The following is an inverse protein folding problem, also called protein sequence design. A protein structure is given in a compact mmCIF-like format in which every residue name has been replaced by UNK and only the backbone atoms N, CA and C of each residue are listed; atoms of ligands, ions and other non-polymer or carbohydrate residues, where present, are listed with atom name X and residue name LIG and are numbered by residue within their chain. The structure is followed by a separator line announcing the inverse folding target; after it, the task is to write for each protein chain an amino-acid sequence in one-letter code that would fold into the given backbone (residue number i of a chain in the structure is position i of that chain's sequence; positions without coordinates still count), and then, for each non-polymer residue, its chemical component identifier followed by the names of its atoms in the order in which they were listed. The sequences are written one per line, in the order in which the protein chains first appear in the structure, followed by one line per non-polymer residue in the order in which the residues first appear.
data_IF_896751374122
#
_entry.id   IF_896751374122
#
_cell.length_a   1.000
_cell.length_b   1.000
_cell.length_c   1.000
_cell.angle_alpha   90.00
_cell.angle_beta   90.00
_cell.angle_gamma   90.00
#
_symmetry.space_group_name_H-M   'P 1'
#
loop_
_entity.id
_entity.type
_entity.pdbx_description
1 polymer ?
#
# COMPACT_ATOMS: atom_id res chain seq x y z
N UNK A 1 1.31 -16.18 -13.29
CA UNK A 1 2.26 -14.59 -12.49
C UNK A 1 3.40 -15.48 -12.27
N UNK A 2 4.72 -15.31 -13.18
CA UNK A 2 5.82 -16.13 -12.98
C UNK A 2 6.82 -15.39 -13.58
N UNK A 3 7.02 -13.77 -13.05
CA UNK A 3 7.85 -13.32 -12.78
C UNK A 3 9.20 -13.24 -12.55
N UNK A 4 10.13 -13.56 -12.39
CA UNK A 4 11.27 -14.14 -11.40
C UNK A 4 12.41 -13.03 -12.14
N UNK A 5 13.21 -12.80 -11.07
CA UNK A 5 14.10 -11.56 -10.71
C UNK A 5 15.83 -12.60 -11.31
N UNK A 6 16.55 -12.00 -12.71
CA UNK A 6 17.83 -12.32 -13.17
C UNK A 6 18.88 -12.06 -12.15
N UNK A 7 19.37 -12.85 -11.51
CA UNK A 7 20.52 -12.83 -9.99
C UNK A 7 20.97 -11.36 -9.97
N UNK A 8 21.98 -11.60 -11.39
CA UNK A 8 23.15 -10.37 -11.65
C UNK A 8 22.08 -9.11 -11.41
N UNK A 9 20.75 -9.42 -12.39
CA UNK A 9 20.24 -7.46 -12.10
C UNK A 9 19.68 -7.53 -10.90
N UNK A 10 19.22 -8.74 -10.28
CA UNK A 10 18.97 -8.14 -8.25
C UNK A 10 20.32 -7.62 -7.94
N UNK A 11 21.36 -8.18 -7.76
CA UNK A 11 22.46 -7.69 -7.19
C UNK A 11 22.70 -6.46 -7.64
N UNK A 12 22.93 -5.98 -8.92
CA UNK A 12 22.94 -4.56 -9.52
C UNK A 12 22.09 -3.53 -8.61
N UNK A 13 20.85 -3.97 -8.68
CA UNK A 13 19.70 -3.23 -8.08
C UNK A 13 19.83 -2.91 -6.60
N UNK A 14 20.63 -4.35 -5.54
CA UNK A 14 20.55 -3.98 -4.20
C UNK A 14 22.16 -3.35 -4.08
N UNK A 15 22.63 -3.51 -4.90
CA UNK A 15 24.19 -2.66 -5.08
C UNK A 15 23.51 -1.11 -5.01
N UNK A 16 22.98 -0.84 -5.81
CA UNK A 16 22.30 0.77 -5.74
C UNK A 16 21.57 1.11 -4.46
N UNK A 17 20.71 0.50 -4.48
CA UNK A 17 19.88 0.71 -3.43
C UNK A 17 20.68 1.12 -1.76
N UNK A 18 21.61 0.16 -1.85
CA UNK A 18 22.47 0.69 -0.71
C UNK A 18 23.75 1.91 -0.65
N UNK A 19 23.84 2.21 -2.02
CA UNK A 19 24.23 3.62 -2.58
C UNK A 19 23.61 4.68 -2.27
N UNK A 20 22.45 4.72 -2.29
CA UNK A 20 21.65 5.41 -2.30
C UNK A 20 21.67 6.12 -0.72
N UNK A 21 21.92 5.51 0.05
CA UNK A 21 22.15 5.29 1.64
C UNK A 21 23.04 6.24 1.72
N UNK A 22 24.33 6.20 0.94
CA UNK A 22 25.22 6.62 0.99
C UNK A 22 25.40 8.59 1.38
N UNK A 23 25.91 9.52 2.56
CA UNK A 23 25.98 10.48 2.61
C UNK A 23 26.84 11.49 1.23
N UNK A 24 28.03 10.47 0.96
CA UNK A 24 28.33 11.13 -0.16
C UNK A 24 27.71 12.00 -1.20
N UNK A 25 27.76 12.99 -1.95
CA UNK A 25 27.10 13.99 -2.76
C UNK A 25 26.97 13.04 -4.14
N UNK A 26 28.62 12.94 -4.48
CA UNK A 26 28.99 11.95 -5.67
C UNK A 26 28.63 10.81 -5.84
N UNK A 27 28.13 9.88 -4.98
CA UNK A 27 27.78 8.45 -5.16
C UNK A 27 26.07 8.94 -4.92
N UNK A 28 25.58 10.17 -4.50
CA UNK A 28 24.04 10.59 -4.39
C UNK A 28 23.58 10.73 -6.13
N UNK A 29 24.42 11.91 -6.67
CA UNK A 29 24.46 11.91 -7.84
C UNK A 29 24.71 10.98 -9.36
N UNK A 30 25.25 9.79 -8.67
CA UNK A 30 26.07 8.98 -9.71
C UNK A 30 24.47 7.96 -9.57
N UNK A 31 23.63 7.51 -8.06
CA UNK A 31 22.85 6.85 -7.94
C UNK A 31 21.41 7.56 -8.87
N UNK A 32 20.91 8.94 -8.30
CA UNK A 32 19.93 9.18 -9.18
C UNK A 32 19.99 9.38 -10.55
N UNK A 33 21.53 9.54 -11.66
CA UNK A 33 21.46 9.16 -12.76
C UNK A 33 21.17 7.88 -13.11
N UNK A 34 21.49 6.48 -12.59
CA UNK A 34 21.60 5.63 -12.97
C UNK A 34 20.10 5.20 -12.14
N UNK A 35 19.31 5.65 -11.56
CA UNK A 35 17.80 5.08 -11.37
C UNK A 35 16.89 5.96 -12.22
N UNK A 36 17.06 6.97 -12.85
CA UNK A 36 16.66 7.62 -14.38
C UNK A 36 16.70 7.01 -15.06
N UNK A 37 17.88 6.14 -15.57
CA UNK A 37 18.55 5.05 -16.71
C UNK A 37 17.70 4.12 -16.40
N UNK A 38 17.31 3.40 -15.36
CA UNK A 38 16.82 2.40 -15.09
C UNK A 38 15.37 2.14 -15.05
N UNK A 39 14.83 3.61 -15.13
CA UNK A 39 13.16 4.07 -14.52
C UNK A 39 12.31 3.95 -16.24
N UNK A 40 13.64 3.44 -17.30
CA UNK A 40 13.04 3.37 -18.93
C UNK A 40 12.96 1.68 -19.10
N UNK A 41 13.22 1.00 -18.54
CA UNK A 41 12.74 -0.29 -18.03
C UNK A 41 11.51 -0.79 -17.47
N UNK A 42 10.58 -1.50 -18.00
CA UNK A 42 9.50 -1.28 -17.04
C UNK A 42 9.70 -2.89 -16.14
N UNK A 43 10.43 -3.75 -16.39
CA UNK A 43 11.03 -4.70 -15.46
C UNK A 43 11.46 -4.06 -14.17
N UNK A 44 12.19 -3.01 -14.38
CA UNK A 44 12.98 -2.15 -12.86
C UNK A 44 11.42 -2.15 -11.97
N UNK A 45 10.33 -1.89 -12.17
CA UNK A 45 9.48 -2.03 -11.04
C UNK A 45 9.33 -3.39 -10.72
N UNK A 46 9.27 -4.13 -11.26
CA UNK A 46 9.19 -5.81 -10.79
C UNK A 46 10.25 -6.00 -9.98
N UNK A 47 11.55 -6.18 -10.05
CA UNK A 47 12.30 -5.76 -9.05
C UNK A 47 12.52 -5.17 -7.74
N UNK A 48 11.67 -3.85 -7.74
CA UNK A 48 11.47 -3.35 -7.00
C UNK A 48 10.64 -3.33 -5.70
N UNK A 49 9.51 -4.29 -6.68
CA UNK A 49 8.59 -4.61 -5.68
C UNK A 49 9.12 -6.18 -5.18
N UNK A 50 9.56 -6.51 -5.58
CA UNK A 50 10.25 -8.07 -5.02
C UNK A 50 11.55 -7.44 -4.36
N UNK A 51 12.17 -7.08 -4.33
CA UNK A 51 12.54 -6.20 -3.25
C UNK A 51 12.11 -5.78 -1.97
N UNK A 52 11.18 -4.95 -1.86
CA UNK A 52 10.05 -4.74 -0.89
C UNK A 52 9.75 -6.05 -0.54
N UNK A 53 8.92 -7.27 -1.20
CA UNK A 53 8.13 -8.17 -0.46
C UNK A 53 9.17 -9.53 -0.29
N UNK A 54 10.16 -9.79 -1.31
CA UNK A 54 11.03 -11.22 -0.95
C UNK A 54 12.05 -11.14 -0.61
N UNK A 55 12.63 -10.13 -0.43
CA UNK A 55 14.45 -10.26 0.32
C UNK A 55 14.16 -9.93 1.57
N UNK A 56 13.86 -10.90 2.33
CA UNK A 56 13.63 -10.77 3.79
C UNK A 56 14.54 -10.54 5.14
N UNK A 57 15.88 -11.10 4.24
CA UNK A 57 17.29 -10.87 4.49
C UNK A 57 18.04 -9.73 4.44
N UNK A 58 17.44 -8.66 3.31
CA UNK A 58 17.36 -7.10 3.54
C UNK A 58 17.42 -6.63 4.55
N UNK A 59 17.96 -5.43 4.89
CA UNK A 59 17.29 -4.33 5.85
C UNK A 59 16.39 -3.71 6.01
N UNK A 60 15.73 -3.21 6.50
CA UNK A 60 14.37 -2.74 6.31
C UNK A 60 14.76 -1.50 5.33
N UNK A 61 15.32 -0.46 5.84
CA UNK A 61 15.64 0.68 4.92
C UNK A 61 15.48 0.76 3.70
N UNK A 62 16.75 -0.48 3.15
CA UNK A 62 16.83 -0.69 1.99
C UNK A 62 15.56 -1.76 1.22
N UNK A 63 15.17 -2.22 2.06
CA UNK A 63 13.77 -2.70 1.26
C UNK A 63 12.80 -1.72 1.56
N UNK A 64 12.83 -1.11 2.23
CA UNK A 64 11.58 0.36 2.43
C UNK A 64 11.96 1.60 1.21
N UNK A 65 13.31 1.71 1.35
CA UNK A 65 13.90 2.39 -0.40
C UNK A 65 13.37 2.21 -1.05
N UNK A 66 13.59 0.94 -1.59
CA UNK A 66 12.93 0.18 -2.93
C UNK A 66 11.18 0.81 -3.00
N UNK A 67 10.59 0.45 -2.08
CA UNK A 67 8.94 0.57 -2.41
C UNK A 67 9.04 1.88 -2.22
N UNK A 68 9.48 2.83 -1.58
CA UNK A 68 9.23 4.59 -2.14
C UNK A 68 9.70 4.91 -3.64
N UNK A 69 10.89 4.33 -3.78
CA UNK A 69 11.14 4.41 -5.03
C UNK A 69 10.39 3.91 -6.67
N UNK A 70 9.76 2.94 -6.25
CA UNK A 70 8.41 1.90 -6.97
C UNK A 70 7.17 3.23 -6.68
N UNK A 71 6.88 3.28 -5.63
CA UNK A 71 5.86 4.80 -5.64
C UNK A 71 6.35 5.68 -6.08
N UNK A 72 7.28 6.31 -6.65
CA UNK A 72 7.78 7.62 -7.24
C UNK A 72 7.35 7.14 -8.88
N UNK A 73 7.74 5.94 -9.14
CA UNK A 73 7.82 5.25 -10.78
C UNK A 73 6.28 5.35 -11.15
N UNK A 74 5.46 4.63 -10.08
CA UNK A 74 3.94 4.20 -10.29
C UNK A 74 3.40 5.91 -10.50
N UNK A 75 3.61 6.70 -9.61
CA UNK A 75 3.35 8.24 -9.88
C UNK A 75 3.43 8.56 -10.89
N UNK A 76 4.68 8.70 -11.48
CA UNK A 76 5.09 9.23 -12.72
C UNK A 76 4.52 9.05 -13.60
N UNK A 77 4.65 7.22 -13.92
CA UNK A 77 4.24 6.51 -15.23
C UNK A 77 3.27 5.55 -15.38
N UNK A 78 2.23 5.47 -14.54
CA UNK A 78 1.42 4.43 -14.52
C UNK A 78 0.52 3.93 -15.61
N UNK A 79 0.38 5.02 -16.23
CA UNK A 79 -0.03 4.70 -17.76
C UNK A 79 0.74 4.01 -18.51
N UNK A 80 1.87 4.05 -18.48
CA UNK A 80 3.15 3.58 -19.22
C UNK A 80 3.18 2.47 -18.89
N UNK A 81 2.88 2.17 -17.89
CA UNK A 81 3.50 0.52 -16.92
C UNK A 81 2.92 -0.11 -17.87
N UNK A 82 3.19 -1.29 -18.42
CA UNK A 82 2.53 -2.41 -19.09
C UNK A 82 1.63 -3.13 -17.95
N UNK A 83 0.44 -3.78 -18.01
CA UNK A 83 -0.40 -3.94 -16.77
C UNK A 83 -0.02 -5.18 -16.48
N UNK A 84 0.62 -6.24 -16.92
CA UNK A 84 0.94 -7.50 -16.38
C UNK A 84 2.16 -6.90 -15.28
N UNK A 85 2.71 -5.93 -15.53
CA UNK A 85 3.76 -5.26 -14.04
C UNK A 85 3.06 -4.50 -12.89
N UNK A 86 1.95 -3.77 -13.38
CA UNK A 86 1.10 -3.20 -12.72
C UNK A 86 0.41 -4.23 -12.04
N UNK A 87 -0.09 -5.35 -12.17
CA UNK A 87 -0.71 -6.36 -11.59
C UNK A 87 0.54 -7.11 -11.09
N UNK A 88 1.69 -7.77 -11.14
CA UNK A 88 2.63 -8.09 -10.65
C UNK A 88 2.72 -7.05 -9.19
N UNK A 89 2.84 -5.87 -9.44
CA UNK A 89 2.98 -5.06 -8.16
C UNK A 89 2.16 -5.18 -7.22
N UNK A 90 0.60 -5.44 -7.35
CA UNK A 90 -0.46 -4.77 -7.16
C UNK A 90 -0.24 -6.28 -5.85
N UNK A 91 -0.05 -7.46 -7.02
CA UNK A 91 -0.17 -8.61 -5.94
C UNK A 91 0.85 -9.00 -4.70
N UNK A 92 2.49 -8.78 -5.64
CA UNK A 92 3.03 -8.49 -4.28
C UNK A 92 3.43 -7.65 -3.23
N UNK A 93 3.00 -6.43 -3.31
CA UNK A 93 2.27 -5.64 -2.10
C UNK A 93 1.23 -5.82 -1.37
N UNK A 94 -0.02 -6.56 -2.04
CA UNK A 94 -0.78 -7.53 -0.74
C UNK A 94 -0.14 -8.65 -0.14
N UNK A 95 0.77 -9.27 -1.04
CA UNK A 95 1.38 -10.10 0.25
C UNK A 95 2.38 -9.85 0.82
N UNK A 96 2.94 -8.25 0.72
CA UNK A 96 3.73 -7.92 2.01
C UNK A 96 2.83 -6.87 2.86
N UNK A 97 1.23 -6.75 2.66
CA UNK A 97 0.76 -5.81 4.18
C UNK A 97 0.61 -6.41 5.39
N UNK A 98 1.23 -7.45 5.46
CA UNK A 98 1.56 -8.60 6.94
C UNK A 98 3.01 -8.55 7.14
N UNK A 99 4.01 -7.60 6.75
CA UNK A 99 5.35 -7.88 7.02
C UNK A 99 5.11 -7.39 8.39
N UNK A 100 6.21 -8.11 9.26
CA UNK A 100 6.48 -7.70 10.83
C UNK A 100 7.31 -6.44 11.14
N UNK A 101 7.71 -6.09 10.12
CA UNK A 101 8.62 -4.63 9.97
C UNK A 101 7.22 -3.83 9.80
N UNK A 102 6.85 -2.60 10.69
CA UNK A 102 6.10 -1.62 10.83
C UNK A 102 6.79 0.01 9.71
N UNK A 103 7.81 -0.49 9.56
CA UNK A 103 8.22 0.15 7.97
C UNK A 103 8.11 -0.02 6.58
N UNK A 104 8.02 -0.87 6.88
CA UNK A 104 7.61 -2.42 5.58
C UNK A 104 6.25 -2.09 4.91
N UNK A 105 5.29 -1.95 6.33
CA UNK A 105 4.01 -2.29 6.08
C UNK A 105 3.44 -0.46 5.80
N UNK A 106 4.10 0.60 6.40
CA UNK A 106 4.00 1.65 5.91
C UNK A 106 4.19 2.05 4.76
N UNK A 107 5.28 1.65 4.43
CA UNK A 107 5.86 1.68 2.63
C UNK A 107 4.84 1.19 1.71
N UNK A 108 3.94 -0.51 2.15
CA UNK A 108 3.13 -0.92 1.21
C UNK A 108 1.86 -0.47 1.52
N UNK A 109 1.19 0.18 2.25
CA UNK A 109 0.40 1.23 2.77
C UNK A 109 0.20 2.00 1.68
N UNK A 110 1.28 2.89 1.37
CA UNK A 110 1.48 3.90 0.56
C UNK A 110 1.72 3.96 -0.74
N UNK A 111 2.17 2.56 -0.67
CA UNK A 111 2.58 2.16 -2.47
C UNK A 111 1.10 1.36 -3.34
N UNK A 112 0.50 1.20 -2.16
CA UNK A 112 -0.91 0.91 -2.70
C UNK A 112 -2.10 1.78 -2.85
N UNK A 113 -1.81 2.62 -1.53
CA UNK A 113 -2.68 3.92 -2.10
C UNK A 113 -2.36 4.76 -3.53
N UNK A 114 -1.31 4.89 -3.46
CA UNK A 114 -0.40 5.61 -5.03
C UNK A 114 -0.84 4.49 -6.21
N UNK A 115 -1.32 3.39 -6.04
CA UNK A 115 -1.90 2.63 -6.93
C UNK A 115 -3.39 2.58 -7.39
N UNK A 116 -4.08 2.84 -6.37
CA UNK A 116 -5.23 3.26 -6.57
C UNK A 116 -5.61 4.88 -6.83
N UNK A 117 -5.01 5.80 -6.47
CA UNK A 117 -5.15 7.12 -6.94
C UNK A 117 -4.67 7.11 -8.20
N UNK A 118 -3.41 6.45 -9.31
CA UNK A 118 -3.17 6.72 -10.36
C UNK A 118 -3.68 5.77 -11.00
N UNK A 119 -4.41 4.22 -10.64
CA UNK A 119 -5.19 3.42 -10.91
C UNK A 119 -6.53 3.62 -11.50
N UNK A 120 -7.29 4.69 -11.09
CA UNK A 120 -8.91 4.84 -10.90
C UNK A 120 -8.99 3.88 -9.99
N UNK A 121 -9.91 4.09 -8.91
CA UNK A 121 -11.07 3.55 -7.66
C UNK A 121 -11.36 1.98 -8.56
N UNK A 122 -11.88 2.35 -9.43
CA UNK A 122 -12.99 1.14 -10.59
C UNK A 122 -11.83 -0.15 -11.21
N UNK A 123 -10.16 0.50 -11.60
CA UNK A 123 -9.65 -0.83 -11.78
C UNK A 123 -8.69 -1.55 -10.66
N UNK A 124 -9.40 -1.82 -9.52
CA UNK A 124 -9.14 -2.76 -8.34
C UNK A 124 -10.02 -2.97 -7.97
N UNK A 125 -11.20 -3.43 -8.14
CA UNK A 125 -12.78 -3.14 -7.47
C UNK A 125 -12.61 -4.47 -5.83
N UNK A 126 -11.63 -5.15 -6.43
CA UNK A 126 -11.48 -6.79 -5.41
C UNK A 126 -10.63 -6.23 -4.36
N UNK A 127 -10.22 -5.03 -3.81
CA UNK A 127 -9.01 -4.70 -2.80
C UNK A 127 -9.77 -3.97 -1.79
N UNK A 128 -10.86 -3.75 -1.74
CA UNK A 128 -11.68 -3.73 -0.86
C UNK A 128 -12.01 -4.91 0.31
N UNK A 129 -12.49 -5.97 -0.44
CA UNK A 129 -13.21 -7.27 -0.47
C UNK A 129 -12.24 -8.20 0.42
N UNK A 130 -10.62 -8.32 -0.26
CA UNK A 130 -9.53 -8.29 0.13
C UNK A 130 -9.21 -7.73 1.50
N UNK A 131 -9.39 -6.75 1.87
CA UNK A 131 -8.55 -5.84 2.90
C UNK A 131 -9.80 -5.87 3.90
N UNK A 132 -11.28 -6.10 4.03
CA UNK A 132 -12.39 -6.47 4.58
C UNK A 132 -11.89 -7.95 5.35
N UNK A 133 -11.46 -8.98 4.27
CA UNK A 133 -11.24 -10.89 4.53
C UNK A 133 -10.13 -10.07 5.81
N UNK A 134 -8.74 -9.56 5.18
CA UNK A 134 -7.96 -9.43 6.08
C UNK A 134 -8.04 -8.79 7.49
N UNK A 135 -9.09 -8.15 7.89
CA UNK A 135 -9.01 -7.42 9.01
C UNK A 135 -9.88 -8.56 10.31
N UNK A 136 -10.68 -9.90 9.28
CA UNK A 136 -10.59 -10.84 10.43
C UNK A 136 -9.33 -12.08 10.58
N UNK A 137 -7.89 -11.63 10.36
CA UNK A 137 -7.11 -12.34 10.34
C UNK A 137 -6.96 -12.57 11.84
N UNK A 138 -6.41 -13.76 12.10
CA UNK A 138 -5.65 -14.19 13.55
C UNK A 138 -4.43 -13.61 13.50
N UNK A 139 -3.83 -13.21 12.48
CA UNK A 139 -2.66 -12.47 12.50
C UNK A 139 -2.82 -11.13 12.66
N UNK A 140 -2.02 -10.59 13.62
CA UNK A 140 -1.97 -9.05 14.37
C UNK A 140 -1.06 -8.20 12.98
N UNK A 141 0.06 -8.74 12.13
CA UNK A 141 0.69 -7.86 11.15
C UNK A 141 -0.64 -7.44 9.92
N UNK A 142 -1.09 -8.85 10.01
CA UNK A 142 -2.35 -8.81 8.39
C UNK A 142 -3.25 -7.85 9.10
N UNK A 143 -4.03 -7.71 9.88
CA UNK A 143 -5.01 -7.42 10.19
C UNK A 143 -4.82 -5.71 10.20
N UNK A 144 -3.72 -5.54 11.18
CA UNK A 144 -3.00 -3.93 11.02
C UNK A 144 -2.55 -3.75 10.06
N UNK A 145 -1.38 -4.00 9.20
CA UNK A 145 -1.46 -3.53 7.77
C UNK A 145 -2.85 -3.73 7.26
N UNK A 146 -3.87 -4.29 6.65
CA UNK A 146 -5.12 -4.04 6.33
C UNK A 146 -5.23 -3.05 6.68
N UNK A 147 -6.02 -2.72 8.26
CA UNK A 147 -6.22 -1.10 9.02
C UNK A 147 -5.68 -0.27 8.16
N UNK A 148 -4.02 -0.07 8.46
CA UNK A 148 -3.19 0.87 7.74
C UNK A 148 -3.47 1.55 6.09
N UNK A 149 -3.76 0.40 5.57
CA UNK A 149 -4.14 0.46 3.92
C UNK A 149 -5.41 1.29 3.73
N UNK A 150 -6.55 0.78 4.61
CA UNK A 150 -7.73 1.01 4.29
C UNK A 150 -8.38 2.50 5.09
N UNK A 151 -7.23 2.93 6.04
CA UNK A 151 -7.17 4.57 7.04
C UNK A 151 -6.95 5.18 5.90
N UNK A 152 -5.31 4.75 5.31
CA UNK A 152 -4.99 5.76 3.85
C UNK A 152 -5.65 5.78 2.94
N UNK A 153 -6.73 4.79 2.36
CA UNK A 153 -7.75 4.41 0.86
C UNK A 153 -8.77 6.05 1.22
N UNK A 154 -9.65 5.38 2.56
CA UNK A 154 -9.84 6.45 3.14
C UNK A 154 -10.26 7.91 3.33
N UNK A 155 -9.08 7.97 4.11
CA UNK A 155 -8.51 9.06 4.19
C UNK A 155 -8.28 10.31 2.85
N UNK A 156 -7.89 9.40 1.93
CA UNK A 156 -7.38 9.80 0.46
C UNK A 156 -8.49 9.71 -0.74
N UNK A 157 -9.83 9.37 -0.23
CA UNK A 157 -10.36 8.80 -1.46
C UNK A 157 -11.71 9.11 -0.80
N UNK A 158 -12.56 9.25 0.63
CA UNK A 158 -13.62 9.04 1.11
C UNK A 158 -14.62 9.59 0.25
N UNK A 159 -14.86 10.64 0.08
CA UNK A 159 -16.05 11.19 -1.36
C UNK A 159 -16.07 10.16 -2.44
N UNK A 160 -14.68 9.88 -3.08
CA UNK A 160 -14.64 8.97 -4.19
C UNK A 160 -15.38 7.73 -4.03
N UNK A 161 -15.23 7.05 -2.45
CA UNK A 161 -15.67 5.95 -2.17
C UNK A 161 -17.36 5.92 -1.87
N UNK A 162 -17.79 6.98 -1.33
CA UNK A 162 -19.55 7.21 -1.32
C UNK A 162 -20.39 7.37 -2.60
N UNK A 163 -20.21 6.19 -3.15
CA UNK A 163 -20.73 5.62 -4.55
C UNK A 163 -21.38 4.29 -4.83
N UNK A 164 -22.27 4.02 -5.88
CA UNK A 164 -22.77 2.45 -5.64
C UNK A 164 -21.92 1.27 -5.86
N UNK A 165 -20.83 1.76 -6.53
CA UNK A 165 -19.89 0.56 -6.71
C UNK A 165 -19.32 0.09 -5.72
N UNK A 166 -19.21 0.93 -4.33
CA UNK A 166 -18.92 0.43 -2.76
C UNK A 166 -19.51 0.34 -1.84
N UNK A 167 -20.84 0.88 -2.29
CA UNK A 167 -21.47 1.02 -1.13
C UNK A 167 -21.92 -0.89 -0.53
N UNK A 168 -21.66 -1.87 -1.22
CA UNK A 168 -21.73 -3.31 -0.67
C UNK A 168 -20.62 -3.10 0.46
N UNK A 169 -19.46 -3.10 0.27
CA UNK A 169 -18.34 -3.43 1.03
C UNK A 169 -18.24 -2.30 2.10
N UNK A 170 -18.80 -0.58 2.07
CA UNK A 170 -19.00 0.05 2.98
C UNK A 170 -19.59 -0.64 4.24
N UNK A 171 -20.74 -0.66 3.44
CA UNK A 171 -21.85 -1.20 4.62
C UNK A 171 -21.64 -2.66 5.41
N UNK A 172 -20.43 -3.07 4.63
CA UNK A 172 -19.88 -3.84 5.47
C UNK A 172 -18.73 -4.19 6.37
N UNK A 173 -17.78 -3.03 5.75
CA UNK A 173 -16.54 -1.98 6.66
C UNK A 173 -16.94 -1.32 8.08
N UNK A 174 -18.32 -0.60 8.07
CA UNK A 174 -18.77 0.33 8.71
C UNK A 174 -18.97 -0.08 9.78
N UNK A 175 -20.09 -1.08 9.94
CA UNK A 175 -20.26 -2.40 11.07
C UNK A 175 -19.10 -2.78 12.33
N UNK A 176 -17.94 -3.06 11.17
CA UNK A 176 -16.85 -4.25 11.57
C UNK A 176 -15.80 -2.73 12.51
N UNK A 177 -15.73 -1.59 11.45
CA UNK A 177 -15.21 -0.65 12.70
C UNK A 177 -15.83 -0.29 14.14
N UNK A 178 -17.09 -0.56 14.07
CA UNK A 178 -17.21 -0.35 15.45
C UNK A 178 -17.27 -1.46 16.00
N UNK A 179 -17.00 -2.30 15.84
CA UNK A 179 -16.53 -3.43 16.87
C UNK A 179 -15.43 -3.43 17.23
N UNK A 180 -14.49 -3.22 16.08
CA UNK A 180 -12.89 -2.54 16.69
C UNK A 180 -12.34 -1.64 17.43
N UNK A 181 -13.62 -0.61 17.96
CA UNK A 181 -13.45 0.45 19.02
C UNK A 181 -13.30 -0.31 19.98
N UNK A 182 -13.70 -1.34 20.58
CA UNK A 182 -13.48 -1.87 21.46
C UNK A 182 -12.29 -3.16 21.70
N UNK A 183 -11.55 -3.38 20.17
CA UNK A 183 -10.38 -4.31 20.48
C UNK A 183 -9.34 -3.82 21.55
N UNK A 184 -8.62 -4.80 21.76
CA UNK A 184 -7.75 -5.33 23.04
C UNK A 184 -6.81 -3.50 22.52
N UNK A 185 -6.35 -4.10 21.19
CA UNK A 185 -4.90 -3.33 21.23
C UNK A 185 -5.82 -2.27 20.19
N UNK A 186 -5.13 -1.21 21.08
CA UNK A 186 -4.96 0.40 21.06
C UNK A 186 -4.47 0.97 19.70
N UNK A 187 -3.60 0.51 18.93
CA UNK A 187 -3.55 1.13 17.19
C UNK A 187 -4.42 0.51 16.34
N UNK A 188 -5.11 -0.67 16.61
CA UNK A 188 -6.23 -0.92 16.01
C UNK A 188 -7.82 -0.11 16.23
N UNK A 189 -7.56 -0.13 17.30
CA UNK A 189 -8.51 1.15 17.69
C UNK A 189 -8.18 2.15 17.28
N UNK A 190 -7.48 2.74 17.19
CA UNK A 190 -6.66 4.44 16.27
C UNK A 190 -7.37 4.28 15.14
N UNK A 191 -7.01 3.09 14.38
CA UNK A 191 -7.17 3.06 12.74
C UNK A 191 -8.84 2.88 12.67
N UNK A 192 -9.66 1.93 13.23
CA UNK A 192 -10.98 2.31 13.10
C UNK A 192 -11.48 3.37 13.67
N UNK A 193 -10.76 3.96 14.48
CA UNK A 193 -12.13 5.16 15.14
C UNK A 193 -11.36 6.68 13.72
N UNK A 194 -10.23 6.60 13.30
CA UNK A 194 -9.83 7.51 12.15
C UNK A 194 -10.89 7.16 10.94
N UNK A 195 -10.91 6.06 10.76
CA UNK A 195 -11.65 5.75 9.10
C UNK A 195 -12.84 5.84 9.06
N UNK A 196 -13.80 5.68 10.54
CA UNK A 196 -15.34 6.60 10.81
C UNK A 196 -15.22 7.87 10.70
N UNK A 197 -14.03 8.78 11.79
CA UNK A 197 -14.22 9.91 11.35
C UNK A 197 -13.52 10.58 9.95
N UNK A 198 -12.94 9.61 9.23
CA UNK A 198 -13.03 10.49 7.64
C UNK A 198 -14.33 10.52 6.82
N UNK A 199 -14.88 9.76 7.11
CA UNK A 199 -16.68 9.35 6.36
C UNK A 199 -17.51 10.28 7.24
N UNK A 200 -17.29 10.71 8.82
CA UNK A 200 -18.33 11.82 9.00
C UNK A 200 -17.87 13.31 8.51
N UNK A 201 -16.50 12.97 8.61
CA UNK A 201 -15.78 14.61 8.38
C UNK A 201 -16.29 14.82 6.96
N UNK A 202 -16.02 14.15 5.64
CA UNK A 202 -16.18 14.19 4.89
C UNK A 202 -17.87 14.13 4.37
N UNK A 203 -18.78 13.90 5.67
CA UNK A 203 -20.31 14.32 5.08
C UNK A 203 -20.73 13.07 4.03
N UNK A 204 -20.14 11.78 4.33
CA UNK A 204 -20.58 10.76 3.32
C UNK A 204 -22.21 10.29 3.60
N UNK A 205 -22.84 9.71 2.38
CA UNK A 205 -23.97 9.22 2.44
C UNK A 205 -24.39 7.93 3.34
N UNK A 206 -23.01 7.06 2.84
CA UNK A 206 -22.98 5.67 3.43
C UNK A 206 -23.13 6.05 5.09
N UNK A 207 -22.12 7.22 5.84
CA UNK A 207 -22.47 6.73 6.99
C UNK A 207 -23.81 7.40 8.31
N UNK A 208 -24.75 7.95 6.74
CA UNK A 208 -25.69 8.52 7.81
C UNK A 208 -26.41 7.53 8.58
N UNK A 209 -27.06 6.35 8.03
CA UNK A 209 -27.78 5.53 8.72
C UNK A 209 -26.45 4.93 9.80
N UNK A 210 -25.49 4.90 10.11
CA UNK A 210 -24.87 4.74 11.69
C UNK A 210 -24.75 5.52 12.79
N UNK A 211 -24.92 6.79 12.07
CA UNK A 211 -24.24 8.12 12.88
C UNK A 211 -25.11 8.09 14.78
N UNK A 212 -26.08 7.54 14.52
CA UNK A 212 -26.76 7.14 15.77
C UNK A 212 -26.11 6.10 17.25
N UNK A 213 -25.81 4.94 16.01
CA UNK A 213 -25.00 3.81 16.69
C UNK A 213 -23.29 4.31 17.02
N UNK A 214 -23.15 5.67 16.21
CA UNK A 214 -21.69 6.11 16.83
C UNK A 214 -21.71 6.92 17.83
N UNK A 215 -23.04 7.65 18.00
CA UNK A 215 -22.86 8.46 19.51
C UNK A 215 -23.02 7.89 20.67
N UNK A 216 -24.22 6.41 20.40
CA UNK A 216 -23.69 5.61 21.54
C UNK A 216 -22.38 4.98 22.26
#
# INVERSE_FOLDING_TARGET
MDWQPEQQGLDQILQLLRQSQSPDAQTQNHVQQRLEELNNFPNFSNYLVFVLSKMINEDEPTRSLSGLILKNNIKARYRQLPREVINYVKFEALTCMGDPSSLIRATVGILISTLMQEGELQQWPELLDILLNKLDSENYYECEGAFSILHKIIEDNAEALDNENFCRQLNLLIPKFFQFFTNPNSKIRSYALSCVNNFILNRTQIMMPYVDVFIE
#
